data_IF_298737969533
#
_entry.id   IF_298737969533
#
_cell.length_a   1.000
_cell.length_b   1.000
_cell.length_c   1.000
_cell.angle_alpha   90.00
_cell.angle_beta   90.00
_cell.angle_gamma   90.00
#
_symmetry.space_group_name_H-M   'P 1'
#
loop_
_entity.id
_entity.type
_entity.pdbx_description
1 polymer ?
#
# COMPACT_ATOMS: atom_id res chain seq x y z
N UNK A 1 26.74 -26.57 9.59
CA UNK A 1 26.19 -25.17 9.37
C UNK A 1 26.86 -24.33 10.23
N UNK A 2 27.93 -23.58 9.99
CA UNK A 2 28.23 -22.46 10.96
C UNK A 2 26.99 -21.90 11.01
N UNK A 3 26.81 -21.27 12.52
CA UNK A 3 25.42 -20.54 12.41
C UNK A 3 25.72 -19.21 12.96
N UNK A 4 25.42 -18.36 11.86
CA UNK A 4 25.49 -16.48 11.31
C UNK A 4 25.50 -16.01 13.26
N UNK A 5 25.00 -16.98 14.22
CA UNK A 5 24.80 -16.13 15.38
C UNK A 5 23.45 -15.51 15.70
N UNK A 6 23.55 -14.98 17.13
CA UNK A 6 22.55 -14.03 17.68
C UNK A 6 22.17 -12.73 16.78
N UNK A 7 21.66 -12.43 16.32
CA UNK A 7 21.31 -10.50 16.14
C UNK A 7 21.74 -9.96 17.40
N UNK A 8 22.18 -8.26 17.47
CA UNK A 8 22.49 -7.81 18.44
C UNK A 8 21.25 -6.81 18.83
N UNK A 9 20.70 -6.95 19.95
CA UNK A 9 19.57 -6.35 20.23
C UNK A 9 19.78 -4.70 20.50
N UNK A 10 20.55 -4.45 21.44
CA UNK A 10 21.16 -2.88 20.97
C UNK A 10 21.35 -2.16 20.06
N UNK A 11 22.25 -2.70 19.26
CA UNK A 11 22.52 -2.32 17.88
C UNK A 11 21.42 -2.43 16.79
N UNK A 12 20.36 -2.88 17.02
CA UNK A 12 19.01 -2.89 16.50
C UNK A 12 18.11 -1.95 16.87
N UNK A 13 17.81 -1.88 18.01
CA UNK A 13 17.34 -0.65 18.86
C UNK A 13 18.02 0.61 18.31
N UNK A 14 19.27 0.48 18.78
CA UNK A 14 19.86 1.76 18.53
C UNK A 14 19.59 2.99 16.91
N UNK A 15 19.97 1.49 16.12
CA UNK A 15 19.49 1.86 14.63
C UNK A 15 17.61 2.35 14.59
N UNK A 16 17.23 1.19 15.35
CA UNK A 16 15.93 1.67 14.69
C UNK A 16 15.46 2.96 15.67
N UNK A 17 15.97 3.33 16.60
CA UNK A 17 15.66 4.66 17.13
C UNK A 17 16.06 6.04 16.42
N UNK A 18 17.54 5.74 15.53
CA UNK A 18 17.87 6.78 14.48
C UNK A 18 16.48 6.62 13.10
N UNK A 19 16.03 5.44 12.89
CA UNK A 19 15.28 5.81 11.63
C UNK A 19 13.76 6.14 12.15
N UNK A 20 13.35 6.08 13.32
CA UNK A 20 12.08 6.53 13.88
C UNK A 20 12.24 8.19 14.14
N UNK A 21 13.46 8.24 14.61
CA UNK A 21 13.53 9.92 14.38
C UNK A 21 13.70 10.69 13.11
N UNK A 22 13.79 9.88 11.99
CA UNK A 22 14.03 10.22 10.52
C UNK A 22 12.22 10.44 9.94
N UNK A 23 11.64 9.62 10.57
CA UNK A 23 10.20 9.00 9.75
C UNK A 23 9.60 10.48 9.71
N UNK A 24 9.54 11.49 10.19
CA UNK A 24 8.76 13.00 9.72
C UNK A 24 9.17 13.06 8.19
N UNK A 25 10.82 13.31 7.94
CA UNK A 25 10.86 13.33 6.85
C UNK A 25 10.34 12.19 5.49
N UNK A 26 10.46 11.10 6.18
CA UNK A 26 9.80 10.08 4.99
C UNK A 26 8.15 9.63 5.13
N UNK A 27 7.79 10.73 5.64
CA UNK A 27 6.28 10.43 4.91
C UNK A 27 5.85 10.88 3.64
N UNK A 28 5.23 9.84 2.85
CA UNK A 28 5.13 10.16 1.41
C UNK A 28 3.80 10.20 1.64
N UNK A 29 3.39 11.51 1.10
CA UNK A 29 2.32 12.13 0.72
C UNK A 29 2.20 13.44 0.15
N UNK A 30 2.77 13.14 -1.62
CA UNK A 30 3.15 13.78 -2.36
C UNK A 30 1.47 14.58 -2.88
N UNK A 31 1.03 16.07 -3.02
CA UNK A 31 2.41 17.21 -2.96
C UNK A 31 2.91 17.76 -1.69
N UNK A 32 2.03 17.32 -0.81
CA UNK A 32 2.24 18.05 0.79
C UNK A 32 4.07 17.57 1.60
N UNK A 33 4.25 16.66 1.36
CA UNK A 33 5.08 15.48 2.15
C UNK A 33 5.81 14.32 1.02
N UNK A 34 6.64 15.12 0.63
CA UNK A 34 8.09 14.34 -0.36
C UNK A 34 9.01 13.59 0.30
N UNK A 35 8.80 12.39 0.60
CA UNK A 35 9.75 11.78 1.42
C UNK A 35 11.23 11.95 0.94
N UNK A 36 12.00 12.12 2.13
CA UNK A 36 13.23 12.03 2.15
C UNK A 36 14.46 10.60 2.51
N UNK A 37 14.11 9.71 1.52
CA UNK A 37 14.76 8.19 1.47
C UNK A 37 16.05 8.05 2.05
N UNK A 38 16.39 8.90 1.05
CA UNK A 38 18.28 8.92 1.59
C UNK A 38 18.70 9.41 2.67
N UNK A 39 17.54 9.67 3.68
CA UNK A 39 18.42 10.12 5.40
C UNK A 39 18.15 8.70 6.14
N UNK A 40 17.26 7.92 5.59
CA UNK A 40 17.23 6.12 5.99
C UNK A 40 18.66 5.51 5.43
N UNK A 41 18.84 5.64 4.21
CA UNK A 41 19.85 5.20 3.58
C UNK A 41 21.06 5.59 4.61
N UNK A 42 21.43 6.75 4.82
CA UNK A 42 22.62 7.23 5.29
C UNK A 42 23.20 6.33 6.57
N UNK A 43 21.68 6.68 7.58
CA UNK A 43 22.24 5.58 8.47
C UNK A 43 22.34 3.61 8.42
N UNK A 44 21.37 3.55 7.35
CA UNK A 44 21.59 2.01 7.01
C UNK A 44 23.11 2.18 6.40
N UNK A 45 24.07 2.90 5.37
CA UNK A 45 25.36 2.48 4.81
C UNK A 45 25.88 3.03 6.01
N UNK A 46 25.85 4.42 7.30
CA UNK A 46 26.53 4.27 8.21
C UNK A 46 26.95 2.80 9.32
N UNK A 47 26.16 2.01 9.33
CA UNK A 47 25.98 0.59 9.61
C UNK A 47 26.74 -0.11 9.02
N UNK A 48 26.62 -0.46 7.55
CA UNK A 48 27.02 -1.38 6.89
C UNK A 48 28.61 -0.88 6.13
N UNK A 49 28.77 0.39 5.90
CA UNK A 49 30.18 0.50 5.00
C UNK A 49 31.41 0.07 5.98
N UNK A 50 31.74 0.14 7.41
CA UNK A 50 32.91 -0.95 7.67
C UNK A 50 32.82 -2.48 7.21
N UNK A 51 32.03 -2.73 6.72
CA UNK A 51 31.94 -4.18 6.16
C UNK A 51 32.33 -4.08 4.93
N UNK A 52 31.67 -3.38 3.82
CA UNK A 52 31.96 -3.17 2.30
C UNK A 52 32.90 -3.25 1.93
N UNK A 53 33.19 -3.96 0.70
CA UNK A 53 34.08 -3.94 0.19
C UNK A 53 34.87 -3.16 -0.69
N UNK A 54 34.01 -1.73 -0.47
CA UNK A 54 34.66 -0.47 -1.00
C UNK A 54 35.52 0.24 0.45
N UNK A 55 35.65 0.24 1.63
CA UNK A 55 36.18 1.13 2.47
C UNK A 55 36.28 0.51 3.68
N UNK A 56 35.49 -0.65 3.99
CA UNK A 56 36.32 -1.80 4.93
C UNK A 56 36.97 -3.50 4.89
N UNK A 57 37.23 -3.65 3.62
CA UNK A 57 38.25 -4.66 3.49
C UNK A 57 37.09 -6.06 3.87
N UNK A 58 35.49 -5.55 3.63
CA UNK A 58 34.59 -6.39 4.55
C UNK A 58 33.90 -6.87 2.91
N UNK A 59 33.09 -8.13 3.01
CA UNK A 59 32.61 -9.02 2.00
C UNK A 59 31.12 -8.36 1.14
N UNK A 60 31.03 -7.24 1.96
CA UNK A 60 29.51 -6.58 1.82
C UNK A 60 30.19 -5.63 0.26
N UNK A 61 29.13 -6.16 -0.53
CA UNK A 61 28.90 -5.41 -2.20
C UNK A 61 27.82 -4.23 -1.89
N UNK A 62 27.75 -3.21 -1.87
CA UNK A 62 26.53 -2.24 -1.59
C UNK A 62 26.71 -1.08 -2.95
N UNK A 63 25.47 -1.33 -3.29
CA UNK A 63 24.60 -0.32 -4.36
C UNK A 63 23.82 0.70 -3.93
N UNK A 64 23.68 2.16 -3.75
CA UNK A 64 22.87 2.97 -3.50
C UNK A 64 22.75 3.67 -5.31
N UNK A 65 21.58 3.75 -5.32
CA UNK A 65 20.85 3.95 -6.55
C UNK A 65 19.63 4.89 -6.20
N UNK A 66 19.62 6.21 -6.29
CA UNK A 66 18.18 7.49 -7.08
C UNK A 66 18.23 7.42 -8.26
N UNK A 67 16.89 7.25 -8.34
CA UNK A 67 16.38 7.81 -9.79
C UNK A 67 15.81 9.83 -9.13
N UNK A 68 15.34 10.03 -8.19
CA UNK A 68 14.87 11.11 -7.74
C UNK A 68 15.75 11.89 -6.52
N UNK A 69 16.54 12.76 -6.76
CA UNK A 69 17.18 13.44 -5.75
C UNK A 69 16.41 13.46 -3.70
N UNK A 70 17.38 12.51 -3.43
CA UNK A 70 17.06 12.46 -1.67
C UNK A 70 16.26 10.88 -1.44
N UNK A 71 15.97 10.29 -3.19
CA UNK A 71 14.54 9.76 -2.99
C UNK A 71 15.95 8.18 -3.14
N UNK A 72 16.70 7.72 -2.88
CA UNK A 72 17.93 6.88 -2.79
C UNK A 72 17.08 4.72 -2.64
N UNK A 73 16.89 4.21 -3.66
CA UNK A 73 16.86 2.71 -2.83
C UNK A 73 18.47 2.14 -3.29
N UNK A 74 18.62 0.95 -1.71
CA UNK A 74 20.41 0.51 -1.31
C UNK A 74 19.54 -1.18 -1.97
N UNK A 75 20.88 -1.76 -2.65
CA UNK A 75 21.41 -3.28 -2.98
C UNK A 75 22.26 -3.62 -1.64
N UNK A 76 22.25 -4.43 -1.31
CA UNK A 76 23.62 -5.24 -0.46
C UNK A 76 23.48 -6.71 -0.83
N UNK A 77 24.56 -7.07 -1.12
CA UNK A 77 24.88 -8.40 -1.53
C UNK A 77 26.11 -8.73 -0.38
N UNK A 78 26.30 -10.18 0.36
CA UNK A 78 26.92 -10.48 0.74
C UNK A 78 26.90 -11.96 -0.40
N UNK A 79 28.17 -11.90 -0.59
CA UNK A 79 28.65 -12.70 -1.71
C UNK A 79 28.72 -14.59 -1.22
N UNK A 80 27.58 -15.54 -1.59
CA UNK A 80 27.94 -16.65 -1.46
C UNK A 80 29.26 -17.28 -2.18
N UNK A 81 29.37 -18.47 -2.39
CA UNK A 81 30.54 -19.74 -2.76
C UNK A 81 30.17 -19.97 -4.07
N UNK A 82 28.59 -20.36 -4.60
CA UNK A 82 28.05 -21.04 -5.46
C UNK A 82 27.77 -19.81 -6.65
N UNK A 83 28.28 -19.39 -7.68
CA UNK A 83 27.74 -18.22 -8.69
C UNK A 83 26.09 -19.23 -8.88
N UNK A 84 25.68 -18.06 -8.90
CA UNK A 84 23.78 -17.95 -9.66
C UNK A 84 23.00 -18.32 -8.18
N UNK A 85 23.30 -19.05 -6.99
CA UNK A 85 22.46 -18.97 -5.82
C UNK A 85 22.20 -18.05 -5.27
N UNK A 86 21.40 -17.60 -5.31
CA UNK A 86 20.56 -16.61 -4.97
C UNK A 86 19.58 -16.49 -3.27
N UNK A 87 20.07 -16.08 -2.17
CA UNK A 87 18.40 -15.54 -1.43
C UNK A 87 18.34 -14.23 -1.16
N UNK A 88 16.63 -13.83 -1.15
CA UNK A 88 16.92 -12.34 -1.08
C UNK A 88 15.93 -11.97 -0.14
N UNK A 89 16.21 -10.61 0.30
CA UNK A 89 14.72 -10.06 0.88
C UNK A 89 14.82 -8.62 -0.19
N UNK A 90 13.48 -8.53 0.03
CA UNK A 90 13.15 -7.33 -0.56
C UNK A 90 11.98 -6.96 -0.03
N UNK A 91 11.31 -5.64 -0.52
CA UNK A 91 10.28 -4.75 0.08
C UNK A 91 10.98 -4.04 1.49
N UNK A 92 11.84 -3.82 2.34
CA UNK A 92 11.88 -3.35 3.20
C UNK A 92 11.77 -1.81 3.07
N UNK A 93 11.18 -1.01 2.58
CA UNK A 93 10.76 -0.18 2.08
C UNK A 93 11.09 1.22 3.37
N UNK A 94 11.46 2.67 3.21
CA UNK A 94 11.91 3.17 3.99
C UNK A 94 11.25 4.51 4.00
N UNK A 95 10.22 4.72 3.07
CA UNK A 95 8.78 5.90 3.48
C UNK A 95 7.96 5.22 4.50
N UNK A 96 7.00 6.31 4.89
CA UNK A 96 5.70 5.62 6.16
C UNK A 96 5.12 6.56 5.55
N UNK A 97 3.55 5.65 6.07
CA UNK A 97 2.52 6.61 5.74
C UNK A 97 2.61 7.75 6.60
N UNK A 98 1.91 9.02 6.71
CA UNK A 98 1.18 10.12 7.42
C UNK A 98 0.66 9.76 9.06
N UNK A 99 1.50 10.82 10.08
CA UNK A 99 1.39 10.72 11.31
C UNK A 99 0.91 12.11 11.56
N UNK A 100 -0.41 12.13 12.23
CA UNK A 100 -0.65 13.25 13.01
C UNK A 100 -0.24 13.14 14.70
N UNK A 101 0.50 14.10 15.15
CA UNK A 101 0.98 13.67 16.80
C UNK A 101 0.11 13.73 17.30
N UNK A 102 -0.99 14.58 17.10
CA UNK A 102 -2.18 15.20 18.25
C UNK A 102 -3.12 13.82 18.06
N UNK A 103 -2.96 12.65 17.63
CA UNK A 103 -3.52 11.75 17.32
C UNK A 103 -2.98 10.57 17.82
N UNK A 104 -2.06 10.83 18.60
CA UNK A 104 -0.92 9.59 18.91
C UNK A 104 -0.68 9.59 20.86
N UNK A 105 -1.32 8.75 21.67
CA UNK A 105 -0.56 8.67 22.91
C UNK A 105 1.00 9.21 22.93
N UNK A 106 1.70 9.16 21.96
CA UNK A 106 3.04 9.44 22.26
C UNK A 106 3.54 10.00 21.16
N UNK A 107 4.98 10.72 21.43
CA UNK A 107 5.39 10.85 19.86
C UNK A 107 6.02 9.67 18.65
N UNK A 108 5.25 10.00 17.50
CA UNK A 108 5.24 8.93 16.62
C UNK A 108 6.35 9.01 16.02
N UNK A 109 7.19 9.92 16.05
CA UNK A 109 8.80 10.47 15.47
C UNK A 109 9.97 10.28 16.57
N UNK A 110 9.68 9.59 17.51
CA UNK A 110 10.74 9.46 18.57
C UNK A 110 10.17 7.23 19.22
N UNK A 111 11.32 7.15 18.70
CA UNK A 111 10.93 5.82 19.24
C UNK A 111 10.87 5.80 20.85
N UNK A 112 9.78 4.91 21.46
CA UNK A 112 9.11 5.01 22.49
C UNK A 112 9.19 3.57 23.02
N UNK A 113 9.96 2.89 24.28
CA UNK A 113 10.28 1.58 24.71
C UNK A 113 9.32 1.47 25.82
N UNK A 114 8.05 0.61 26.16
CA UNK A 114 7.06 -0.19 26.50
C UNK A 114 7.53 -1.44 27.15
N UNK A 115 7.88 -1.85 27.92
CA UNK A 115 8.29 -3.13 28.44
C UNK A 115 8.91 -4.13 26.69
N UNK A 116 8.60 -5.02 26.68
CA UNK A 116 9.25 -5.53 25.20
C UNK A 116 8.26 -4.71 24.10
N UNK A 117 7.76 -3.44 23.94
CA UNK A 117 7.51 -3.49 22.68
C UNK A 117 8.17 -1.86 22.38
N UNK A 118 8.08 -1.70 21.35
CA UNK A 118 9.03 -0.84 20.35
C UNK A 118 7.74 -0.21 19.64
N UNK A 119 7.65 1.33 19.93
CA UNK A 119 6.28 1.93 19.53
C UNK A 119 7.51 3.50 18.52
N UNK A 120 6.48 3.93 17.51
CA UNK A 120 6.92 4.60 16.30
C UNK A 120 6.19 4.80 15.14
N UNK A 121 5.88 5.64 14.49
CA UNK A 121 5.71 5.46 12.89
C UNK A 121 6.62 5.15 12.72
N UNK A 122 6.25 3.96 11.78
CA UNK A 122 7.35 2.77 11.11
C UNK A 122 7.94 1.61 11.61
N UNK A 123 7.85 1.49 13.16
CA UNK A 123 8.68 0.23 13.80
C UNK A 123 8.21 -0.92 13.29
N UNK A 124 6.75 -1.30 13.05
CA UNK A 124 6.06 -2.52 11.91
C UNK A 124 6.27 -2.19 10.97
N UNK A 125 5.81 -0.99 9.81
CA UNK A 125 5.82 -0.89 8.64
C UNK A 125 6.48 0.25 8.31
N UNK A 126 7.52 0.43 8.20
CA UNK A 126 8.54 -1.03 7.86
C UNK A 126 9.99 -0.83 7.93
N UNK A 127 10.15 0.27 8.56
CA UNK A 127 11.25 0.75 9.40
C UNK A 127 12.10 0.07 10.52
N UNK A 128 11.53 -0.60 11.12
CA UNK A 128 11.88 -1.76 11.77
C UNK A 128 12.51 -3.06 10.77
N UNK A 129 11.89 -3.34 9.98
CA UNK A 129 12.47 -4.71 9.17
C UNK A 129 13.77 -3.84 8.24
N UNK A 130 13.52 -2.32 8.14
CA UNK A 130 14.76 -2.57 7.82
C UNK A 130 16.10 -2.18 8.90
N UNK A 131 15.62 -1.77 10.20
CA UNK A 131 16.52 -2.09 11.27
C UNK A 131 17.51 -3.36 11.32
N UNK A 132 16.10 -4.45 11.24
CA UNK A 132 16.39 -5.70 11.17
C UNK A 132 17.04 -6.64 10.44
N UNK A 133 17.17 -6.44 8.95
CA UNK A 133 17.64 -6.55 7.65
C UNK A 133 19.09 -6.26 8.01
N UNK A 134 19.20 -4.67 8.15
CA UNK A 134 20.62 -3.98 8.19
C UNK A 134 20.86 -4.81 9.11
N UNK A 135 21.10 -5.19 10.34
CA UNK A 135 21.43 -5.68 11.57
C UNK A 135 21.71 -7.33 11.06
N UNK A 136 21.01 -8.23 10.09
CA UNK A 136 21.30 -9.14 9.68
C UNK A 136 22.67 -9.14 8.51
N UNK A 137 22.62 -8.09 7.61
CA UNK A 137 23.74 -8.21 6.72
C UNK A 137 25.14 -7.54 7.73
N UNK A 138 24.92 -6.79 8.50
CA UNK A 138 26.41 -6.63 9.09
C UNK A 138 26.26 -7.68 9.56
N UNK A 139 25.87 -8.17 10.45
CA UNK A 139 26.22 -9.35 10.96
C UNK A 139 27.14 -10.48 10.72
N UNK A 140 26.90 -10.74 9.03
CA UNK A 140 27.21 -11.17 8.10
C UNK A 140 28.47 -11.29 7.68
N UNK A 141 28.87 -9.50 7.37
CA UNK A 141 29.90 -8.81 7.26
C UNK A 141 30.84 -9.09 8.72
N UNK A 142 30.28 -9.25 9.56
CA UNK A 142 31.01 -9.14 10.89
C UNK A 142 31.96 -10.70 10.81
N UNK A 143 30.44 -11.88 10.62
CA UNK A 143 31.02 -13.29 11.16
C UNK A 143 31.82 -14.10 10.02
N UNK A 144 31.41 -13.18 8.73
CA UNK A 144 31.95 -13.98 7.17
C UNK A 144 31.46 -15.50 7.38
N UNK A 145 30.66 -16.07 7.55
CA UNK A 145 30.50 -16.97 7.02
C UNK A 145 30.33 -17.91 5.39
N UNK A 146 31.23 -19.07 5.58
CA UNK A 146 31.10 -20.03 4.29
C UNK A 146 29.48 -20.33 3.68
N UNK A 147 28.77 -19.35 3.67
CA UNK A 147 27.19 -19.20 2.41
C UNK A 147 27.57 -19.64 1.06
N UNK A 148 26.86 -21.15 1.07
CA UNK A 148 26.42 -21.53 -0.70
C UNK A 148 26.07 -20.36 -1.74
N UNK A 149 24.73 -20.29 -0.93
CA UNK A 149 24.14 -18.55 -1.80
C UNK A 149 24.29 -17.04 -1.31
N UNK A 150 24.45 -16.19 -1.91
CA UNK A 150 24.65 -15.28 -2.25
C UNK A 150 23.28 -14.62 -1.47
N UNK A 151 23.60 -13.42 -0.37
CA UNK A 151 22.50 -12.94 0.68
C UNK A 151 21.99 -11.65 -0.23
N UNK A 152 21.06 -10.94 -0.35
CA UNK A 152 20.77 -9.99 -1.04
C UNK A 152 19.54 -9.30 -0.45
N UNK A 153 19.81 -8.63 -0.15
CA UNK A 153 18.53 -7.31 0.67
C UNK A 153 18.53 -5.90 -0.05
N UNK A 154 17.42 -5.33 -0.65
CA UNK A 154 16.52 -4.97 -1.44
C UNK A 154 15.98 -3.85 -0.56
N UNK A 155 16.14 -2.24 -0.08
CA UNK A 155 15.60 -1.43 0.53
C UNK A 155 15.18 -0.91 -0.19
N UNK A 156 13.81 -0.46 -0.67
CA UNK A 156 13.24 0.77 -1.31
C UNK A 156 12.33 1.98 -0.97
N UNK A 157 12.53 2.91 -2.05
CA UNK A 157 11.80 4.07 -1.68
C UNK A 157 10.18 3.69 -2.27
N UNK A 158 9.41 5.17 -1.63
CA UNK A 158 8.07 4.86 -2.44
C UNK A 158 7.27 3.55 -2.22
N UNK A 159 6.98 2.59 -1.76
CA UNK A 159 6.45 2.04 -1.70
C UNK A 159 4.40 2.17 -0.75
N UNK A 160 4.10 3.01 0.09
CA UNK A 160 3.14 3.77 0.57
C UNK A 160 2.49 4.89 -0.24
N UNK A 161 3.04 4.99 -1.34
CA UNK A 161 2.18 6.35 -2.16
C UNK A 161 2.83 6.16 -3.71
N UNK A 162 2.65 5.75 -4.69
CA UNK A 162 3.19 5.95 -5.81
C UNK A 162 2.29 6.80 -6.49
N UNK A 163 2.24 7.94 -6.35
CA UNK A 163 1.41 8.98 -6.94
C UNK A 163 2.99 9.74 -7.86
N UNK A 164 4.00 9.73 -7.45
CA UNK A 164 5.33 9.75 -8.00
C UNK A 164 6.03 8.73 -8.39
N UNK A 165 5.76 8.37 -9.93
CA UNK A 165 6.43 6.86 -10.39
C UNK A 165 7.59 7.60 -10.78
N UNK A 166 8.55 6.24 -10.72
CA UNK A 166 9.85 6.10 -11.54
C UNK A 166 10.93 6.28 -9.98
N UNK A 167 10.30 6.04 -8.76
CA UNK A 167 11.21 6.45 -7.31
C UNK A 167 12.05 4.62 -7.22
N UNK A 168 10.43 3.88 -6.94
CA UNK A 168 11.30 2.96 -5.96
C UNK A 168 12.04 1.38 -6.51
N UNK A 169 11.03 0.14 -6.37
CA UNK A 169 11.31 -0.83 -6.89
C UNK A 169 11.18 -1.42 -8.73
N UNK A 170 10.58 -0.09 -8.86
CA UNK A 170 9.47 -0.57 -10.70
C UNK A 170 10.73 -0.18 -11.49
N UNK A 171 11.85 1.11 -11.29
CA UNK A 171 13.38 1.54 -11.76
C UNK A 171 14.50 0.60 -11.81
N UNK A 172 14.08 0.00 -10.33
CA UNK A 172 15.05 -1.31 -10.36
C UNK A 172 15.01 -2.34 -11.14
N UNK A 173 13.53 -2.39 -11.12
CA UNK A 173 13.53 -3.70 -12.41
C UNK A 173 13.94 -3.34 -13.39
N UNK A 174 13.37 -2.37 -13.86
CA UNK A 174 13.54 -1.53 -15.43
C UNK A 174 15.03 -1.83 -15.43
N UNK A 175 15.86 -1.08 -15.51
CA UNK A 175 17.52 -1.20 -15.00
C UNK A 175 17.79 -2.81 -15.29
N UNK A 176 17.27 -3.73 -15.43
CA UNK A 176 17.76 -5.04 -14.80
C UNK A 176 18.66 -4.94 -13.31
N UNK A 177 18.59 -4.32 -12.20
CA UNK A 177 19.42 -4.16 -10.87
C UNK A 177 19.12 -5.43 -10.13
N UNK A 178 17.63 -5.90 -10.53
CA UNK A 178 17.14 -7.24 -9.54
C UNK A 178 16.83 -8.60 -10.59
N UNK A 179 17.46 -8.31 -11.65
CA UNK A 179 17.49 -9.62 -12.46
C UNK A 179 18.10 -11.18 -12.07
N UNK A 180 19.32 -10.60 -10.96
CA UNK A 180 20.04 -11.65 -10.64
C UNK A 180 19.15 -13.05 -9.33
N UNK A 181 18.06 -11.91 -8.50
CA UNK A 181 16.94 -12.40 -7.97
C UNK A 181 16.33 -13.63 -8.35
N UNK A 182 15.93 -13.60 -9.66
CA UNK A 182 15.06 -14.69 -10.20
C UNK A 182 15.58 -15.75 -10.41
N UNK A 183 16.74 -15.99 -9.73
CA UNK A 183 17.72 -17.24 -9.93
C UNK A 183 17.25 -18.20 -8.35
N UNK A 184 16.32 -17.56 -7.31
CA UNK A 184 16.58 -18.27 -6.03
C UNK A 184 15.36 -17.67 -5.52
N UNK A 185 14.84 -17.96 -4.19
CA UNK A 185 14.01 -17.87 -3.27
C UNK A 185 14.11 -16.21 -2.66
N UNK A 186 12.95 -15.58 -3.23
CA UNK A 186 12.50 -14.10 -3.11
C UNK A 186 11.58 -13.50 -1.78
N UNK A 187 12.02 -12.95 -0.44
CA UNK A 187 11.29 -13.03 0.72
C UNK A 187 10.76 -11.61 0.57
N UNK A 188 9.50 -11.33 0.19
CA UNK A 188 9.15 -9.81 0.37
C UNK A 188 8.72 -9.68 1.81
N UNK A 189 9.61 -8.61 2.78
CA UNK A 189 9.60 -8.42 3.88
C UNK A 189 8.87 -6.86 4.46
N UNK A 190 7.82 -7.02 5.04
CA UNK A 190 7.03 -6.10 4.69
C UNK A 190 6.27 -6.50 6.12
N UNK A 191 4.84 -5.88 6.45
CA UNK A 191 4.06 -6.17 7.73
C UNK A 191 3.39 -7.59 7.45
N UNK A 192 3.55 -8.49 8.65
CA UNK A 192 2.67 -9.90 9.20
C UNK A 192 3.02 -9.95 10.07
N UNK A 193 1.95 -10.79 10.62
CA UNK A 193 1.40 -11.24 11.63
C UNK A 193 2.32 -12.70 12.35
N UNK A 194 3.25 -12.05 12.46
CA UNK A 194 4.73 -12.94 12.73
C UNK A 194 4.31 -14.65 12.07
N UNK A 195 4.34 -14.92 10.98
CA UNK A 195 4.55 -16.00 10.12
C UNK A 195 4.49 -15.25 9.18
N UNK A 196 5.20 -16.53 7.86
CA UNK A 196 5.00 -16.41 6.85
C UNK A 196 3.72 -15.85 6.09
N UNK A 197 3.41 -15.15 5.26
CA UNK A 197 2.44 -15.28 4.29
C UNK A 197 2.44 -15.42 2.77
N UNK A 198 1.87 -16.53 2.38
CA UNK A 198 2.27 -17.34 1.21
C UNK A 198 1.14 -16.61 -0.20
N UNK A 199 0.41 -15.58 0.09
CA UNK A 199 -0.66 -15.54 -0.78
C UNK A 199 -0.33 -13.78 -0.53
N UNK A 200 -1.30 -13.00 -1.47
CA UNK A 200 -2.09 -11.65 -0.69
C UNK A 200 -2.99 -11.56 -1.81
N UNK A 201 -4.23 -10.39 -1.48
CA UNK A 201 -5.13 -10.62 -1.62
C UNK A 201 -5.07 -8.99 -2.85
N UNK A 202 -5.99 -8.74 -3.43
CA UNK A 202 -5.73 -7.80 -4.59
C UNK A 202 -6.59 -6.46 -4.49
N UNK A 203 -6.11 -5.70 -4.63
CA UNK A 203 -6.78 -4.37 -4.44
C UNK A 203 -7.76 -3.54 -5.52
N UNK A 204 -8.82 -3.18 -6.16
CA UNK A 204 -9.33 -2.11 -7.24
C UNK A 204 -9.66 -1.08 -6.53
N UNK A 205 -9.11 -0.30 -6.77
CA UNK A 205 -10.16 1.44 -6.47
C UNK A 205 -10.52 1.64 -7.19
N UNK A 206 -11.56 2.13 -6.96
CA UNK A 206 -12.88 2.68 -7.83
C UNK A 206 -13.72 3.88 -7.70
N UNK A 207 -13.90 4.52 -8.30
CA UNK A 207 -14.99 5.99 -8.20
C UNK A 207 -16.36 5.71 -9.13
N UNK A 208 -17.37 5.88 -8.36
CA UNK A 208 -18.37 6.27 -9.32
C UNK A 208 -19.03 7.66 -9.09
N UNK A 209 -19.18 8.17 -10.76
CA UNK A 209 -19.60 9.55 -10.70
C UNK A 209 -21.46 9.37 -10.82
N UNK A 210 -22.11 10.33 -10.20
CA UNK A 210 -23.53 10.34 -10.17
C UNK A 210 -23.95 11.66 -11.06
N UNK A 211 -24.70 11.47 -11.99
CA UNK A 211 -25.47 12.62 -12.62
C UNK A 211 -26.35 12.80 -12.38
N UNK A 212 -27.56 14.11 -12.21
CA UNK A 212 -28.37 14.11 -11.56
C UNK A 212 -29.18 15.79 -11.90
N UNK A 213 -30.14 15.81 -11.78
CA UNK A 213 -30.34 17.60 -12.25
C UNK A 213 -31.13 18.36 -11.03
N UNK A 214 -29.85 19.58 -10.57
CA UNK A 214 -29.74 20.36 -9.53
C UNK A 214 -31.52 21.14 -9.75
N UNK A 215 -32.18 21.52 -8.69
CA UNK A 215 -32.96 22.25 -8.55
C UNK A 215 -33.15 22.35 -6.90
N UNK A 216 -34.09 23.50 -6.71
CA UNK A 216 -34.79 24.44 -5.30
C UNK A 216 -35.46 22.48 -5.02
N UNK A 217 -35.30 22.27 -3.77
CA UNK A 217 -35.90 21.02 -3.26
C UNK A 217 -37.45 21.12 -2.69
N UNK A 218 -37.67 22.48 -2.63
CA UNK A 218 -39.04 23.02 -2.77
C UNK A 218 -39.77 22.50 -4.02
N UNK A 219 -39.12 21.90 -5.43
CA UNK A 219 -39.70 21.89 -6.42
C UNK A 219 -39.13 20.73 -6.68
N UNK A 220 -38.89 19.62 -5.92
CA UNK A 220 -38.18 18.30 -6.28
C UNK A 220 -38.54 17.36 -7.60
N UNK A 221 -39.71 17.90 -7.80
CA UNK A 221 -40.38 17.07 -9.08
C UNK A 221 -39.77 17.68 -10.39
N UNK A 222 -38.58 18.57 -10.37
CA UNK A 222 -38.33 19.19 -11.37
C UNK A 222 -37.13 18.91 -11.19
N UNK A 223 -36.38 18.00 -10.44
CA UNK A 223 -34.70 17.68 -10.21
C UNK A 223 -34.42 16.33 -9.89
N UNK A 224 -33.36 16.02 -10.04
CA UNK A 224 -33.08 14.52 -9.98
C UNK A 224 -31.66 14.14 -9.52
N UNK A 225 -32.20 13.95 -8.08
CA UNK A 225 -30.98 14.04 -6.86
C UNK A 225 -30.10 12.94 -7.05
N UNK A 226 -29.18 13.37 -7.30
CA UNK A 226 -27.26 13.24 -7.69
C UNK A 226 -27.38 12.14 -6.38
N UNK A 227 -27.03 12.35 -4.82
CA UNK A 227 -27.38 11.86 -4.04
C UNK A 227 -27.99 10.09 -3.38
N UNK A 228 -29.50 10.49 -4.22
CA UNK A 228 -30.33 9.65 -3.92
C UNK A 228 -29.77 8.53 -5.19
N UNK A 229 -29.65 8.83 -6.05
CA UNK A 229 -29.48 8.06 -6.96
C UNK A 229 -27.97 7.52 -6.77
N UNK A 230 -27.25 8.31 -6.35
CA UNK A 230 -25.59 7.76 -5.70
C UNK A 230 -25.86 6.36 -4.22
N UNK A 231 -26.56 6.35 -3.79
CA UNK A 231 -27.40 5.91 -2.60
C UNK A 231 -27.67 4.88 -3.10
N UNK A 232 -28.66 4.23 -4.49
CA UNK A 232 -29.52 3.09 -4.43
C UNK A 232 -28.78 2.49 -5.61
N UNK A 233 -27.90 3.53 -6.34
CA UNK A 233 -27.16 2.91 -7.70
C UNK A 233 -26.26 1.82 -6.74
N UNK A 234 -25.30 2.62 -5.73
CA UNK A 234 -23.56 1.78 -4.98
C UNK A 234 -24.64 0.73 -4.50
N UNK A 235 -25.96 0.72 -3.47
CA UNK A 235 -26.42 -0.27 -3.32
C UNK A 235 -26.54 -1.77 -4.05
N UNK A 236 -26.83 -1.09 -5.63
CA UNK A 236 -27.32 -2.53 -6.44
C UNK A 236 -26.36 -2.68 -7.04
N UNK A 237 -24.62 -2.35 -7.05
CA UNK A 237 -23.76 -2.47 -7.58
C UNK A 237 -23.10 -3.20 -6.75
N UNK A 238 -23.21 -3.16 -5.07
CA UNK A 238 -22.71 -4.12 -3.73
C UNK A 238 -23.57 -5.23 -4.09
N UNK A 239 -24.90 -5.15 -4.37
CA UNK A 239 -25.65 -6.37 -4.19
C UNK A 239 -25.62 -7.36 -5.11
N UNK A 240 -25.06 -6.98 -6.63
CA UNK A 240 -24.57 -7.96 -7.61
C UNK A 240 -22.91 -8.05 -7.22
N UNK A 241 -22.23 -7.62 -6.82
CA UNK A 241 -20.58 -8.03 -6.29
C UNK A 241 -20.99 -9.20 -5.57
N UNK A 242 -21.47 -8.67 -4.41
CA UNK A 242 -21.56 -10.16 -3.50
C UNK A 242 -22.48 -11.25 -3.67
N UNK A 243 -23.61 -11.11 -4.51
CA UNK A 243 -23.69 -12.10 -5.43
C UNK A 243 -22.88 -13.41 -6.20
N UNK A 244 -22.17 -11.98 -6.97
CA UNK A 244 -21.42 -13.05 -7.81
C UNK A 244 -19.93 -13.29 -7.73
N UNK A 245 -19.63 -12.61 -6.28
CA UNK A 245 -18.38 -12.98 -5.85
C UNK A 245 -18.79 -13.49 -4.17
N UNK A 246 -19.35 -14.19 -3.60
CA UNK A 246 -19.74 -14.58 -2.46
C UNK A 246 -17.98 -15.04 -1.74
N UNK A 247 -18.54 -15.14 -0.30
CA UNK A 247 -17.00 -16.20 0.37
C UNK A 247 -16.75 -17.74 -0.55
N UNK A 248 -15.26 -17.41 -0.51
CA UNK A 248 -15.65 -18.50 -1.37
C UNK A 248 -14.76 -19.55 -0.65
N UNK A 249 -14.81 -21.23 -0.33
CA UNK A 249 -14.81 -22.00 -0.26
C UNK A 249 -13.47 -22.01 0.69
N UNK A 250 -12.38 -21.59 -0.03
CA UNK A 250 -10.56 -21.93 0.60
C UNK A 250 -10.66 -20.46 1.17
N UNK A 251 -11.42 -19.93 1.41
CA UNK A 251 -10.73 -18.67 2.53
C UNK A 251 -11.06 -19.08 3.77
N UNK A 252 -12.24 -20.35 4.10
CA UNK A 252 -11.97 -20.73 5.27
C UNK A 252 -11.12 -22.11 5.55
N UNK A 253 -10.33 -22.35 4.45
CA UNK A 253 -8.95 -23.45 4.27
C UNK A 253 -7.98 -22.31 5.13
N UNK A 254 -7.88 -21.41 4.53
CA UNK A 254 -6.35 -20.70 4.95
C UNK A 254 -6.80 -19.42 5.67
N UNK A 255 -8.23 -19.41 6.30
CA UNK A 255 -7.96 -18.85 7.57
C UNK A 255 -8.25 -17.16 7.37
N UNK A 256 -8.83 -16.70 6.26
CA UNK A 256 -8.79 -15.16 5.62
C UNK A 256 -10.00 -14.65 7.09
N UNK A 257 -9.52 -13.64 7.37
CA UNK A 257 -10.49 -12.85 8.42
C UNK A 257 -11.85 -12.32 7.67
N UNK A 258 -11.59 -11.68 6.79
CA UNK A 258 -12.51 -11.28 5.78
C UNK A 258 -12.54 -12.02 4.34
N UNK A 259 -13.88 -12.44 3.59
CA UNK A 259 -14.04 -12.37 2.55
C UNK A 259 -13.54 -11.46 2.08
N UNK A 260 -14.33 -11.41 0.34
CA UNK A 260 -14.14 -10.02 -0.79
C UNK A 260 -14.93 -9.31 -0.78
N UNK A 261 -14.41 -8.27 -0.21
CA UNK A 261 -15.43 -6.62 -0.04
C UNK A 261 -15.37 -5.84 -0.87
N UNK A 262 -16.78 -4.91 -1.17
CA UNK A 262 -16.70 -3.40 -1.84
C UNK A 262 -16.94 -3.19 -1.14
N UNK A 263 -16.06 -1.14 -0.67
CA UNK A 263 -16.76 -0.64 0.73
C UNK A 263 -16.56 0.84 0.06
N UNK A 264 -17.67 1.67 -0.03
CA UNK A 264 -16.82 3.00 -0.05
C UNK A 264 -16.54 3.69 1.34
N UNK A 265 -15.54 4.21 0.40
CA UNK A 265 -14.82 5.06 2.03
C UNK A 265 -14.53 6.37 1.78
N UNK A 266 -15.21 7.14 0.67
CA UNK A 266 -15.30 8.75 0.59
C UNK A 266 -16.35 8.79 -0.31
N UNK A 267 -17.31 9.99 0.38
CA UNK A 267 -18.74 10.66 -0.42
C UNK A 267 -17.77 12.31 -0.44
N UNK A 268 -18.39 12.75 -1.81
CA UNK A 268 -18.24 13.77 -2.07
C UNK A 268 -19.58 14.80 -2.84
N UNK A 269 -19.59 15.71 -2.76
CA UNK A 269 -20.46 16.36 -3.63
C UNK A 269 -20.01 18.18 -3.71
N UNK A 270 -20.50 18.90 -4.66
CA UNK A 270 -19.47 20.06 -4.99
C UNK A 270 -19.98 20.96 -3.81
N UNK A 271 -20.78 20.85 -3.02
CA UNK A 271 -22.28 21.42 -1.96
C UNK A 271 -22.86 22.24 -2.82
N UNK A 272 -23.35 23.66 -2.21
CA UNK A 272 -24.83 24.61 -2.33
C UNK A 272 -25.54 25.05 -0.83
N UNK A 273 -26.65 25.32 -1.02
CA UNK A 273 -27.74 25.75 -0.12
C UNK A 273 -28.12 24.47 0.21
N UNK A 274 -28.81 24.80 1.69
CA UNK A 274 -29.28 23.86 2.51
C UNK A 274 -30.66 23.27 1.61
N UNK A 275 -31.40 24.08 0.59
CA UNK A 275 -32.23 23.74 0.09
C UNK A 275 -31.98 23.85 -1.35
N UNK A 276 -30.97 22.64 -1.42
CA UNK A 276 -31.16 22.74 -3.82
C UNK A 276 -30.68 21.26 -3.26
N UNK A 277 -30.70 20.76 -4.43
CA UNK A 277 -30.90 18.90 -4.69
C UNK A 277 -29.38 19.61 -5.67
N UNK A 278 -28.48 18.35 -5.01
CA UNK A 278 -27.33 18.64 -6.04
C UNK A 278 -27.55 17.79 -7.28
N UNK A 279 -26.72 18.09 -8.10
CA UNK A 279 -27.12 17.50 -9.64
C UNK A 279 -25.70 16.60 -9.83
N UNK A 280 -24.73 16.51 -9.06
CA UNK A 280 -24.03 15.69 -8.96
C UNK A 280 -23.38 14.81 -7.59
N UNK A 281 -22.87 14.15 -7.36
CA UNK A 281 -22.13 13.42 -6.13
C UNK A 281 -21.24 12.59 -6.86
N UNK A 282 -20.12 12.10 -5.98
CA UNK A 282 -19.00 11.13 -6.50
C UNK A 282 -18.77 9.93 -4.82
N UNK A 283 -18.94 9.06 -5.15
CA UNK A 283 -19.01 7.67 -4.03
C UNK A 283 -17.61 7.23 -4.61
N UNK A 284 -16.46 6.87 -3.90
CA UNK A 284 -15.26 6.47 -4.18
C UNK A 284 -14.87 5.58 -3.12
N UNK A 285 -14.31 4.48 -3.24
CA UNK A 285 -13.91 3.22 -2.35
C UNK A 285 -12.57 2.12 -3.41
N UNK A 286 -12.78 1.19 -2.46
CA UNK A 286 -12.19 0.33 -2.65
C UNK A 286 -12.50 -1.45 -2.98
N UNK A 287 -12.76 -2.10 -3.19
CA UNK A 287 -12.75 -3.68 -3.44
C UNK A 287 -11.35 -4.20 -3.05
N UNK A 288 -11.42 -5.05 -2.22
CA UNK A 288 -10.93 -5.71 -1.54
C UNK A 288 -10.76 -7.38 -1.86
N UNK A 289 -9.49 -8.10 -2.47
CA UNK A 289 -10.47 -9.34 -3.07
C UNK A 289 -9.35 -10.61 -2.41
N UNK A 290 -10.26 -11.37 -2.02
CA UNK A 290 -9.35 -12.62 -1.80
C UNK A 290 -8.43 -13.53 -2.93
N UNK A 291 -7.61 -14.32 -2.85
CA UNK A 291 -6.42 -14.57 -4.30
C UNK A 291 -7.20 -15.72 -5.18
N UNK A 292 -8.80 -15.53 -4.78
CA UNK A 292 -9.59 -16.50 -4.80
C UNK A 292 -10.54 -16.29 -6.45
N UNK A 293 -10.78 -15.36 -6.96
CA UNK A 293 -10.97 -14.12 -7.61
C UNK A 293 -9.94 -13.59 -9.04
N UNK A 294 -10.73 -14.01 -10.37
CA UNK A 294 -9.46 -13.02 -11.40
C UNK A 294 -10.03 -11.36 -11.35
N UNK A 295 -8.91 -10.69 -10.63
CA UNK A 295 -9.29 -9.61 -11.13
C UNK A 295 -9.67 -8.67 -12.36
N UNK A 296 -9.15 -9.18 -13.48
CA UNK A 296 -9.76 -8.68 -14.59
C UNK A 296 -11.60 -9.14 -14.68
N UNK A 297 -11.80 -9.96 -14.00
CA UNK A 297 -13.74 -10.74 -14.00
C UNK A 297 -14.02 -9.67 -13.11
N UNK A 298 -13.87 -9.03 -12.15
CA UNK A 298 -14.39 -8.48 -10.71
C UNK A 298 -14.14 -7.56 -12.03
N UNK A 299 -13.22 -6.41 -12.48
CA UNK A 299 -13.51 -5.50 -13.21
C UNK A 299 -14.40 -5.24 -13.77
N UNK A 300 -14.42 -6.71 -15.23
CA UNK A 300 -15.59 -6.57 -16.17
C UNK A 300 -16.73 -6.60 -15.64
N UNK A 301 -17.32 -7.01 -14.52
CA UNK A 301 -18.43 -7.45 -13.63
C UNK A 301 -18.84 -5.95 -13.43
N UNK A 302 -17.60 -5.22 -12.51
CA UNK A 302 -18.46 -3.91 -11.96
C UNK A 302 -18.48 -3.29 -13.27
N UNK A 303 -17.63 -2.99 -14.09
CA UNK A 303 -18.09 -2.25 -15.16
C UNK A 303 -19.50 -2.71 -16.14
N UNK A 304 -20.21 -4.03 -16.13
CA UNK A 304 -21.26 -4.15 -16.82
C UNK A 304 -22.54 -4.02 -15.93
N UNK A 305 -22.04 -3.98 -14.76
CA UNK A 305 -23.17 -3.66 -13.45
C UNK A 305 -23.91 -2.31 -13.85
N UNK A 306 -22.51 -1.32 -14.02
CA UNK A 306 -22.66 0.13 -14.38
C UNK A 306 -23.44 0.20 -15.80
N UNK A 307 -23.13 -0.23 -16.42
CA UNK A 307 -23.73 -0.27 -17.94
C UNK A 307 -25.33 -0.58 -17.87
N UNK A 308 -25.23 -1.42 -17.39
CA UNK A 308 -27.04 -2.25 -16.92
C UNK A 308 -27.70 -0.68 -16.06
N UNK A 309 -27.05 -0.38 -14.94
CA UNK A 309 -27.58 0.39 -14.38
C UNK A 309 -28.07 1.67 -15.21
N UNK A 310 -26.99 2.33 -16.34
CA UNK A 310 -26.54 3.41 -17.39
C UNK A 310 -28.28 3.19 -17.95
N UNK A 311 -28.35 1.88 -18.70
CA UNK A 311 -29.63 1.81 -19.50
C UNK A 311 -30.89 1.41 -19.30
N UNK A 312 -31.02 0.54 -17.52
CA UNK A 312 -32.22 0.76 -16.73
C UNK A 312 -32.47 1.62 -15.44
N UNK A 313 -32.20 3.01 -15.44
CA UNK A 313 -31.81 3.49 -14.41
C UNK A 313 -33.63 3.96 -13.97
N UNK A 314 -34.45 3.86 -14.54
CA UNK A 314 -35.49 3.67 -14.18
C UNK A 314 -36.04 2.61 -13.04
N UNK A 315 -35.41 1.14 -13.23
CA UNK A 315 -35.52 -0.05 -12.52
C UNK A 315 -34.94 0.40 -10.96
N UNK A 316 -34.47 1.04 -10.30
CA UNK A 316 -33.67 1.47 -9.32
C UNK A 316 -34.87 2.40 -8.66
N UNK A 317 -34.65 1.27 -7.19
CA UNK A 317 -35.65 2.25 -6.56
C UNK A 317 -35.23 3.54 -5.92
N UNK A 318 -36.68 3.65 -5.85
CA UNK A 318 -37.06 5.43 -5.59
C UNK A 318 -37.54 5.86 -4.07
N UNK A 319 -37.23 6.86 -3.45
CA UNK A 319 -37.18 7.26 -2.11
C UNK A 319 -38.26 8.28 -1.79
N UNK A 320 -39.77 7.80 -2.00
CA UNK A 320 -40.77 8.40 -1.69
C UNK A 320 -41.33 9.41 -2.88
N UNK A 321 -42.53 9.68 -3.46
CA UNK A 321 -43.57 9.83 -4.02
C UNK A 321 -43.05 10.99 -5.50
N UNK A 322 -41.80 11.70 -5.11
CA UNK A 322 -40.95 12.24 -5.92
C UNK A 322 -39.86 12.71 -6.57
N UNK A 323 -39.13 11.40 -5.61
CA UNK A 323 -37.43 10.66 -5.83
C UNK A 323 -37.92 9.97 -6.86
N UNK A 324 -37.14 10.60 -8.18
CA UNK A 324 -36.96 9.73 -9.32
C UNK A 324 -35.73 10.48 -9.93
N UNK A 325 -35.18 9.39 -11.03
CA UNK A 325 -33.81 9.30 -11.81
C UNK A 325 -34.29 9.56 -12.84
N UNK A 326 -35.40 9.90 -13.87
CA UNK A 326 -36.10 10.38 -15.09
C UNK A 326 -36.96 11.35 -14.59
N UNK A 327 -37.15 12.85 -15.50
CA UNK A 327 -38.28 13.67 -15.62
C UNK A 327 -39.38 13.29 -16.11
N UNK A 328 -40.62 13.77 -16.02
CA UNK A 328 -41.69 13.48 -16.59
C UNK A 328 -41.82 13.96 -18.07
N UNK A 329 -40.66 14.41 -18.92
CA UNK A 329 -41.09 14.85 -20.20
C UNK A 329 -39.90 13.44 -21.32
N UNK A 330 -39.63 12.41 -19.82
CA UNK A 330 -38.45 11.19 -20.40
C UNK A 330 -36.98 11.81 -20.69
N UNK A 331 -36.99 13.21 -19.77
CA UNK A 331 -35.55 13.71 -19.82
C UNK A 331 -34.75 13.30 -18.75
N UNK A 332 -33.50 11.66 -18.98
CA UNK A 332 -32.49 11.51 -17.91
C UNK A 332 -31.44 12.17 -18.04
N UNK A 333 -30.59 11.70 -17.13
CA UNK A 333 -29.16 12.80 -17.04
C UNK A 333 -27.66 11.21 -17.26
N UNK A 334 -27.43 10.63 -18.23
CA UNK A 334 -26.35 9.84 -18.29
C UNK A 334 -25.25 10.12 -17.26
N UNK A 335 -25.20 9.05 -16.06
CA UNK A 335 -23.92 9.23 -15.24
C UNK A 335 -22.56 8.88 -15.90
#
# INVERSE_FOLDING_TARGET
MESVGSLNKDSFVSLLSKLIGESKFVQNNPPELIPQEDRIVNHVLDSLRPYSTETGGGPLVINHVAYHSGRGNLIVEYPGSVPGKILSFVGMHMDVVTANPDEWEFDPFSLSIDGDKLRGRGTTDCLGHVALVTELMKRLGETKPALKSSVVAVFIASEENSSIPGVGVDMLVKDKLLDKLKSGPLFWIDTADKQPCIGTGGMIPWKLHFSGKLFHSGLAHKAINAMELGMEGLKEIQSRFYRDFPPHPQEKVYGFATPSTMKPTQWSYPGGGINQIPGECTVSGDVRLTPFYDVKEVMKKLQEYVDDINTNVENLATRGPVSKYVLPDGTYVEG
#
